data_IF_722415601294
#
_entry.id   IF_722415601294
#
_cell.length_a   1.000
_cell.length_b   1.000
_cell.length_c   1.000
_cell.angle_alpha   90.00
_cell.angle_beta   90.00
_cell.angle_gamma   90.00
#
_symmetry.space_group_name_H-M   'P 1'
#
loop_
_entity.id
_entity.type
_entity.pdbx_description
1 polymer ?
#
# COMPACT_ATOMS: atom_id res chain seq x y z
N UNK A 1 -12.79 0.34 -11.75
CA UNK A 1 -12.31 0.45 -9.86
C UNK A 1 -12.12 -0.97 -9.53
N UNK A 2 -10.82 -1.22 -8.54
CA UNK A 2 -10.72 -2.08 -8.12
C UNK A 2 -10.48 -1.65 -6.52
N UNK A 3 -10.70 -2.61 -5.78
CA UNK A 3 -10.42 -2.06 -4.42
C UNK A 3 -9.89 -3.87 -3.72
N UNK A 4 -9.40 -3.85 -2.80
CA UNK A 4 -8.99 -4.58 -1.77
C UNK A 4 -8.32 -4.36 -0.21
N UNK A 5 -8.88 -5.04 0.77
CA UNK A 5 -8.48 -4.91 2.02
C UNK A 5 -7.55 -5.86 2.25
N UNK A 6 -6.56 -5.25 3.23
CA UNK A 6 -4.80 -5.93 3.29
C UNK A 6 -4.79 -5.41 4.77
N UNK A 7 -3.69 -6.26 5.39
CA UNK A 7 -3.84 -6.14 6.91
C UNK A 7 -1.85 -6.29 6.73
N UNK A 8 -1.35 -5.02 7.52
CA UNK A 8 -0.19 -4.67 7.72
C UNK A 8 0.29 -5.94 8.73
N UNK A 9 1.22 -6.73 8.46
CA UNK A 9 1.59 -7.69 8.87
C UNK A 9 3.54 -7.53 9.47
N UNK A 10 3.99 -6.80 8.85
CA UNK A 10 5.32 -6.67 9.51
C UNK A 10 5.51 -6.05 10.37
N UNK A 11 6.39 -6.44 11.15
CA UNK A 11 6.35 -5.70 12.57
C UNK A 11 6.65 -4.24 13.02
N UNK A 12 7.35 -3.62 11.79
CA UNK A 12 7.68 -2.19 12.03
C UNK A 12 6.90 -1.38 11.72
N UNK A 13 5.75 -1.79 10.70
CA UNK A 13 4.38 -1.33 10.15
C UNK A 13 5.03 -0.49 9.11
N UNK A 14 4.16 0.66 8.49
CA UNK A 14 4.50 1.18 7.44
C UNK A 14 5.29 2.23 7.73
N UNK A 15 6.66 1.91 7.97
CA UNK A 15 8.03 2.96 8.19
C UNK A 15 8.45 3.75 6.96
N UNK A 16 9.97 4.35 6.94
CA UNK A 16 10.11 5.01 5.68
C UNK A 16 10.42 3.89 4.72
N UNK A 17 11.08 2.66 5.12
CA UNK A 17 11.76 2.00 3.93
C UNK A 17 10.43 1.13 3.51
N UNK A 18 9.74 0.61 4.53
CA UNK A 18 8.30 -0.31 3.90
C UNK A 18 7.58 0.45 3.31
N UNK A 19 7.33 1.87 3.25
CA UNK A 19 6.85 3.00 2.35
C UNK A 19 7.52 3.24 1.20
N UNK A 20 8.61 3.29 0.86
CA UNK A 20 9.42 3.45 0.00
C UNK A 20 9.55 2.48 -0.88
N UNK A 21 9.43 1.01 -0.09
CA UNK A 21 9.25 -0.17 -1.25
C UNK A 21 8.01 -0.38 -1.74
N UNK A 22 6.77 0.58 -1.07
CA UNK A 22 5.26 0.36 -1.46
C UNK A 22 5.16 1.47 -2.81
N UNK A 23 5.84 2.55 -2.63
CA UNK A 23 5.51 3.56 -3.51
C UNK A 23 6.56 2.92 -4.66
N UNK A 24 7.75 2.81 -4.49
CA UNK A 24 8.29 2.40 -5.95
C UNK A 24 8.19 1.33 -6.82
N UNK A 25 6.85 0.36 -6.19
CA UNK A 25 6.32 -0.42 -6.72
C UNK A 25 5.07 0.39 -7.31
N UNK A 26 4.21 0.79 -6.20
CA UNK A 26 3.04 1.45 -7.10
C UNK A 26 2.88 2.44 -8.28
N UNK A 27 4.22 2.83 -8.37
CA UNK A 27 4.68 3.66 -9.34
C UNK A 27 4.92 2.99 -10.99
N UNK A 28 5.21 2.14 -10.82
CA UNK A 28 5.51 0.87 -11.98
C UNK A 28 3.66 0.68 -12.78
N UNK A 29 2.90 1.06 -12.12
CA UNK A 29 1.80 0.93 -12.65
C UNK A 29 1.29 2.02 -13.22
N UNK A 30 0.19 2.16 -14.21
CA UNK A 30 -0.17 3.52 -14.81
C UNK A 30 -1.62 3.52 -13.88
N UNK A 31 -1.83 3.10 -13.15
CA UNK A 31 -3.40 3.18 -12.35
C UNK A 31 -2.92 4.16 -11.34
N UNK A 32 -4.32 4.86 -10.96
CA UNK A 32 -4.39 5.34 -9.84
C UNK A 32 -4.36 4.63 -8.54
N UNK A 33 -3.52 4.62 -7.43
CA UNK A 33 -2.99 3.97 -6.38
C UNK A 33 -4.03 4.99 -5.12
N UNK A 34 -4.59 4.41 -4.20
CA UNK A 34 -5.39 5.09 -3.16
C UNK A 34 -5.09 4.41 -2.20
N UNK A 35 -4.51 4.44 -0.59
CA UNK A 35 -4.40 3.66 0.17
C UNK A 35 -5.49 4.41 1.58
N UNK A 36 -5.98 3.69 2.42
CA UNK A 36 -7.26 3.97 2.99
C UNK A 36 -7.23 3.73 4.18
N UNK A 37 -7.07 3.88 5.41
CA UNK A 37 -6.85 3.80 6.99
C UNK A 37 -7.57 4.55 7.53
N UNK A 38 -8.78 4.27 8.54
CA UNK A 38 -9.47 4.81 9.27
C UNK A 38 -10.11 5.98 8.81
N UNK A 39 -10.97 6.03 7.92
CA UNK A 39 -11.24 7.38 7.03
C UNK A 39 -10.50 7.76 6.68
N UNK A 40 -9.15 7.86 6.53
CA UNK A 40 -7.78 9.28 5.85
C UNK A 40 -7.38 8.11 4.46
N UNK A 41 -7.52 9.12 3.51
CA UNK A 41 -6.99 8.63 2.51
C UNK A 41 -5.74 9.57 1.90
N UNK A 42 -4.64 8.63 1.43
CA UNK A 42 -3.49 9.14 0.36
C UNK A 42 -3.38 8.62 -0.59
N UNK A 43 -2.69 9.23 -1.35
CA UNK A 43 -1.70 8.37 -2.66
C UNK A 43 -0.68 7.58 -2.76
N UNK A 44 -1.32 6.56 -3.04
CA UNK A 44 -0.63 5.27 -2.96
C UNK A 44 1.10 5.52 -3.92
N UNK A 45 1.21 6.61 -4.20
CA UNK A 45 2.64 6.78 -5.07
C UNK A 45 3.43 7.91 -4.68
N UNK A 46 3.19 8.56 -3.03
CA UNK A 46 3.74 9.52 -2.62
C UNK A 46 3.98 8.95 -0.88
N UNK A 47 5.42 8.70 -0.88
CA UNK A 47 6.25 8.61 0.36
C UNK A 47 5.50 8.60 1.36
N UNK A 48 5.31 10.33 1.51
CA UNK A 48 5.02 11.25 2.74
C UNK A 48 3.43 11.01 2.65
N UNK A 49 2.35 10.73 1.81
CA UNK A 49 1.20 9.94 2.12
C UNK A 49 0.81 9.18 3.15
N UNK A 50 2.12 8.16 2.44
CA UNK A 50 1.76 6.48 2.62
C UNK A 50 2.55 6.67 4.17
N UNK A 51 3.39 7.36 4.17
CA UNK A 51 3.93 7.49 6.09
C UNK A 51 2.89 7.92 6.87
N UNK A 52 2.03 9.32 6.43
CA UNK A 52 1.00 9.45 7.39
C UNK A 52 0.37 9.17 7.35
N UNK A 53 0.25 8.20 7.05
CA UNK A 53 -1.15 6.80 7.59
C UNK A 53 -1.00 6.24 8.81
N UNK A 54 0.73 6.62 9.25
CA UNK A 54 0.98 5.93 10.76
C UNK A 54 0.63 4.41 10.65
N UNK A 55 0.83 3.24 9.62
CA UNK A 55 -0.21 2.32 9.88
C UNK A 55 0.67 1.35 10.33
N UNK A 56 0.22 0.76 11.59
CA UNK A 56 0.93 -0.12 12.49
C UNK A 56 0.99 -1.53 12.01
N UNK A 57 1.87 -2.88 12.54
CA UNK A 57 1.49 -3.65 12.44
C UNK A 57 0.12 -4.23 13.13
N UNK A 58 -0.71 -5.16 12.29
CA UNK A 58 -2.12 -5.41 12.71
C UNK A 58 -3.20 -4.16 12.23
N UNK A 59 -2.61 -2.83 11.48
CA UNK A 59 -3.64 -1.99 10.58
C UNK A 59 -4.04 -2.95 9.45
N UNK A 60 -5.71 -2.60 9.20
CA UNK A 60 -6.18 -2.74 7.98
C UNK A 60 -6.04 -1.89 7.18
N UNK A 61 -5.85 -1.87 5.76
CA UNK A 61 -5.76 -0.66 5.12
C UNK A 61 -6.94 -1.03 3.55
N UNK A 62 -7.51 -0.24 3.30
CA UNK A 62 -8.13 -0.78 1.76
C UNK A 62 -7.33 -0.04 0.61
N UNK A 63 -6.72 -1.10 -0.18
CA UNK A 63 -6.42 -0.27 -1.80
C UNK A 63 -7.41 -0.22 -2.65
N UNK A 64 -7.37 0.64 -2.95
CA UNK A 64 -8.25 1.16 -3.99
C UNK A 64 -7.11 1.34 -5.49
N UNK A 65 -7.39 0.81 -6.72
CA UNK A 65 -6.78 1.65 -7.96
C UNK A 65 -8.04 1.19 -8.89
N UNK A 66 -7.36 2.50 -10.26
CA UNK A 66 -8.33 2.61 -10.78
C UNK A 66 -7.47 3.30 -12.01
N UNK A 67 -7.90 2.41 -13.23
CA UNK A 67 -7.72 2.58 -14.69
C UNK A 67 -6.84 1.69 -14.89
N UNK A 68 -5.70 1.72 -16.03
CA UNK A 68 -5.30 0.56 -16.68
C UNK A 68 -4.23 -0.31 -15.81
N UNK A 69 -4.41 -1.87 -15.78
CA UNK A 69 -3.73 -2.87 -14.74
C UNK A 69 -4.09 -2.11 -13.23
N UNK A 70 -5.37 -2.05 -13.48
CA UNK A 70 -5.60 -2.42 -11.84
C UNK A 70 -5.73 -3.21 -11.14
N UNK A 71 -6.21 -4.09 -11.38
CA UNK A 71 -6.23 -5.75 -10.43
C UNK A 71 -4.90 -6.15 -10.36
N UNK A 72 -4.05 -5.86 -11.11
CA UNK A 72 -2.10 -6.36 -11.02
C UNK A 72 -1.77 -5.60 -10.26
N UNK A 73 -1.84 -4.11 -10.55
CA UNK A 73 -1.44 -3.14 -8.92
C UNK A 73 -1.58 -3.79 -8.23
N UNK A 74 -3.04 -3.96 -7.83
CA UNK A 74 -3.66 -4.54 -6.13
C UNK A 74 -3.07 -6.22 -5.68
N UNK A 75 -2.77 -7.09 -6.76
CA UNK A 75 -2.20 -8.32 -6.79
C UNK A 75 -0.63 -7.94 -6.19
N UNK A 76 0.03 -6.73 -7.02
CA UNK A 76 1.02 -6.92 -6.42
C UNK A 76 1.82 -6.61 -5.04
N UNK A 77 0.72 -5.29 -4.90
CA UNK A 77 0.92 -4.57 -3.38
C UNK A 77 0.23 -5.67 -2.85
N UNK A 78 -0.10 -6.30 -2.78
CA UNK A 78 -0.95 -7.08 -1.68
C UNK A 78 0.31 -8.28 -1.42
N UNK A 79 0.81 -8.86 -2.41
CA UNK A 79 2.10 -10.08 -2.32
C UNK A 79 3.45 -8.91 -1.17
N UNK A 80 3.80 -7.38 -1.62
CA UNK A 80 4.32 -6.97 -0.73
C UNK A 80 4.31 -6.41 0.35
N UNK A 81 2.92 -6.40 0.58
CA UNK A 81 2.75 -6.39 2.04
C UNK A 81 2.44 -7.49 2.93
N UNK A 82 1.89 -8.69 2.59
CA UNK A 82 2.13 -10.04 2.71
C UNK A 82 3.37 -10.52 3.27
N UNK A 83 4.53 -10.31 2.17
CA UNK A 83 6.04 -10.96 2.37
C UNK A 83 6.40 -9.87 3.68
N UNK A 84 5.89 -8.74 4.30
CA UNK A 84 6.37 -8.13 5.05
C UNK A 84 7.44 -7.12 4.76
N UNK A 85 7.21 -6.23 3.32
CA UNK A 85 7.95 -5.76 2.26
C UNK A 85 9.91 -6.75 2.41
N UNK A 86 9.62 -7.91 2.78
CA UNK A 86 11.38 -8.34 2.61
C UNK A 86 11.46 -8.57 4.15
N UNK A 87 10.93 -7.98 4.97
CA UNK A 87 11.74 -8.01 6.69
C UNK A 87 11.38 -9.37 7.26
N UNK A 88 11.89 -9.52 8.45
CA UNK A 88 11.92 -10.50 8.86
C UNK A 88 11.37 -10.74 10.14
#
# INVERSE_FOLDING_TARGET
>A
MAERMVKIVNELGLHARAATKLVQLASKFPCDLTLTKDGHEVNGKSIMGVMMLAAECGSTLQLKAEGPDASEALDALEKLIESKFGEN
#
